data_IF_866822886748
#
_entry.id   IF_866822886748
#
_cell.length_a   1.000
_cell.length_b   1.000
_cell.length_c   1.000
_cell.angle_alpha   90.00
_cell.angle_beta   90.00
_cell.angle_gamma   90.00
#
_symmetry.space_group_name_H-M   'P 1'
#
loop_
_entity.id
_entity.type
_entity.pdbx_description
1 polymer ?
#
# COMPACT_ATOMS: atom_id res chain seq x y z
N UNK A 1 -11.06 -3.38 -9.95
CA UNK A 1 -11.09 -2.50 -9.12
C UNK A 1 -12.88 -2.02 -8.82
N UNK A 2 -14.12 -2.43 -9.41
CA UNK A 2 -15.46 -2.19 -9.84
C UNK A 2 -15.65 -3.79 -9.04
N UNK A 3 -15.20 -4.74 -9.05
CA UNK A 3 -15.54 -5.96 -8.43
C UNK A 3 -15.08 -5.89 -7.13
N UNK A 4 -13.93 -5.16 -6.90
CA UNK A 4 -13.68 -5.28 -4.96
C UNK A 4 -14.56 -4.18 -4.62
N UNK A 5 -15.28 -3.04 -5.16
CA UNK A 5 -15.85 -2.60 -4.38
C UNK A 5 -17.36 -3.72 -4.00
N UNK A 6 -17.62 -4.13 -4.89
CA UNK A 6 -18.62 -5.01 -4.58
C UNK A 6 -18.54 -6.23 -3.88
N UNK A 7 -17.08 -6.87 -3.49
CA UNK A 7 -16.95 -7.64 -2.55
C UNK A 7 -17.09 -6.90 -1.14
N UNK A 8 -16.32 -5.64 -1.25
CA UNK A 8 -16.22 -4.62 0.32
C UNK A 8 -17.73 -4.25 0.80
N UNK A 9 -18.68 -4.44 0.14
CA UNK A 9 -19.92 -4.10 0.17
C UNK A 9 -20.45 -5.30 0.75
N UNK A 10 -20.34 -6.83 0.31
CA UNK A 10 -20.67 -7.90 1.08
C UNK A 10 -19.96 -8.15 2.18
N UNK A 11 -18.59 -8.09 2.47
CA UNK A 11 -17.76 -8.35 3.53
C UNK A 11 -18.76 -7.33 4.45
N UNK A 12 -18.82 -6.56 4.75
CA UNK A 12 -18.93 -5.50 5.17
C UNK A 12 -20.58 -4.83 5.39
N UNK A 13 -21.42 -5.20 4.66
CA UNK A 13 -22.82 -5.64 4.49
C UNK A 13 -23.74 -4.75 6.06
N UNK A 14 -23.21 -5.49 7.02
CA UNK A 14 -23.79 -5.16 8.26
C UNK A 14 -23.40 -4.02 8.90
N UNK A 15 -21.84 -3.38 8.81
CA UNK A 15 -21.52 -2.76 9.53
C UNK A 15 -21.65 -1.31 8.31
N UNK A 16 -21.71 -0.91 7.27
CA UNK A 16 -22.16 0.14 6.41
C UNK A 16 -23.11 0.57 6.23
N UNK A 17 -23.72 1.26 6.05
CA UNK A 17 -25.08 1.57 6.02
C UNK A 17 -25.46 1.19 4.34
N UNK A 18 -26.75 1.24 3.98
CA UNK A 18 -27.27 0.61 2.90
C UNK A 18 -26.73 2.12 1.46
N UNK A 19 -27.11 3.11 1.69
CA UNK A 19 -26.70 4.47 1.46
C UNK A 19 -25.60 5.35 1.82
N UNK A 20 -24.64 5.79 0.92
CA UNK A 20 -23.87 6.48 1.04
C UNK A 20 -24.11 7.25 2.23
N UNK A 21 -22.88 7.69 2.96
CA UNK A 21 -23.36 8.80 3.86
C UNK A 21 -22.20 10.06 4.08
N UNK A 22 -22.16 10.91 4.01
CA UNK A 22 -20.97 11.48 4.47
C UNK A 22 -20.05 11.41 5.71
N UNK A 23 -20.55 11.67 6.61
CA UNK A 23 -20.22 11.41 7.93
C UNK A 23 -19.89 10.19 8.33
N UNK A 24 -19.73 8.90 7.67
CA UNK A 24 -19.80 7.83 7.56
C UNK A 24 -18.54 6.85 6.72
N UNK A 25 -18.30 7.64 5.77
CA UNK A 25 -17.23 7.18 4.81
C UNK A 25 -16.34 8.41 4.63
N UNK A 26 -15.35 8.31 5.14
CA UNK A 26 -13.70 8.87 4.09
C UNK A 26 -13.03 8.30 2.95
N UNK A 27 -12.82 9.11 1.60
CA UNK A 27 -12.19 8.42 0.93
C UNK A 27 -10.72 10.02 0.37
N UNK A 28 -9.82 8.62 0.43
CA UNK A 28 -8.39 9.78 0.31
C UNK A 28 -7.55 9.05 -0.83
N UNK A 29 -6.71 9.53 -2.42
CA UNK A 29 -6.30 8.87 -3.17
C UNK A 29 -5.11 9.35 -2.93
N UNK A 30 -4.30 8.84 -3.41
CA UNK A 30 -2.77 9.67 -4.39
C UNK A 30 -3.13 10.26 -4.91
N UNK A 31 -2.41 11.32 -5.39
CA UNK A 31 -2.22 12.31 -6.76
C UNK A 31 -2.47 11.81 -7.80
N UNK A 32 -2.73 10.79 -8.07
CA UNK A 32 -2.34 9.84 -9.53
C UNK A 32 -3.78 9.46 -9.90
N UNK A 33 -3.76 9.85 -11.59
CA UNK A 33 -4.82 9.40 -12.01
C UNK A 33 -5.61 7.96 -12.03
N UNK A 34 -4.60 6.88 -12.08
CA UNK A 34 -4.66 5.22 -12.23
C UNK A 34 -5.59 5.06 -10.62
N UNK A 35 -5.23 5.54 -9.70
CA UNK A 35 -5.44 5.69 -7.95
C UNK A 35 -6.87 6.19 -7.99
N UNK A 36 -6.87 7.32 -8.18
CA UNK A 36 -8.48 8.09 -8.31
C UNK A 36 -9.27 7.56 -8.88
N UNK A 37 -9.07 7.23 -10.46
CA UNK A 37 -10.16 5.73 -11.06
C UNK A 37 -10.21 4.60 -10.51
N UNK A 38 -9.10 4.16 -9.79
CA UNK A 38 -9.54 3.11 -8.81
C UNK A 38 -10.51 3.13 -7.95
N UNK A 39 -10.31 4.43 -7.13
CA UNK A 39 -11.45 4.08 -5.73
C UNK A 39 -12.49 4.74 -6.66
N UNK A 40 -12.68 5.56 -7.60
CA UNK A 40 -14.02 6.11 -7.31
C UNK A 40 -14.72 4.86 -8.64
N UNK A 41 -13.52 3.83 -9.19
CA UNK A 41 -14.20 2.52 -9.48
C UNK A 41 -14.55 1.65 -8.16
N UNK A 42 -14.15 1.51 -6.94
CA UNK A 42 -14.12 0.78 -5.94
C UNK A 42 -15.69 1.48 -5.19
N UNK A 43 -15.47 2.90 -5.19
CA UNK A 43 -17.17 3.36 -4.79
C UNK A 43 -18.28 2.86 -5.45
N UNK A 44 -18.49 3.01 -6.82
CA UNK A 44 -19.33 2.70 -7.58
C UNK A 44 -19.64 1.20 -7.45
N UNK A 45 -18.90 0.33 -7.44
CA UNK A 45 -19.07 -1.31 -6.34
C UNK A 45 -20.33 -1.06 -4.69
N UNK A 46 -19.10 -0.58 -4.22
CA UNK A 46 -19.28 -0.09 -2.49
C UNK A 46 -20.96 0.02 -2.43
N UNK A 47 -20.79 1.58 -3.16
CA UNK A 47 -22.26 2.88 -2.94
C UNK A 47 -23.29 2.65 -3.88
N UNK A 48 -23.81 1.83 -4.29
CA UNK A 48 -24.72 1.90 -5.50
C UNK A 48 -25.80 2.98 -5.20
N UNK A 49 -26.24 3.65 -6.12
CA UNK A 49 -27.59 4.88 -4.91
C UNK A 49 -28.85 4.05 -4.88
N UNK A 50 -29.35 4.65 -3.82
CA UNK A 50 -30.46 3.54 -3.67
C UNK A 50 -31.55 4.66 -3.02
N UNK A 51 -33.01 4.40 -3.29
CA UNK A 51 -33.82 5.12 -3.12
C UNK A 51 -33.51 6.97 -3.49
N UNK A 52 -33.92 7.93 -2.50
CA UNK A 52 -33.51 8.70 -2.83
C UNK A 52 -32.46 9.52 -3.34
N UNK A 53 -31.00 8.56 -2.96
CA UNK A 53 -30.02 9.34 -3.79
C UNK A 53 -29.54 8.84 -5.47
N UNK A 54 -30.49 8.21 -5.67
CA UNK A 54 -31.30 7.74 -7.34
C UNK A 54 -31.41 9.18 -8.18
N UNK A 55 -29.93 9.66 -8.27
CA UNK A 55 -30.43 11.45 -9.01
C UNK A 55 -30.74 10.91 -11.15
N UNK A 56 -30.09 9.58 -11.57
CA UNK A 56 -30.87 9.51 -12.64
C UNK A 56 -30.82 7.76 -12.86
N UNK A 57 -32.47 7.79 -13.20
CA UNK A 57 -32.99 6.17 -13.09
C UNK A 57 -31.99 5.09 -14.35
N UNK A 58 -31.44 6.26 -15.49
CA UNK A 58 -30.30 5.22 -16.34
C UNK A 58 -29.38 5.27 -16.07
N UNK A 59 -28.17 5.63 -14.98
CA UNK A 59 -26.96 5.73 -14.47
C UNK A 59 -26.87 5.65 -12.99
N UNK A 60 -26.74 4.36 -13.12
CA UNK A 60 -26.81 3.95 -10.95
C UNK A 60 -25.69 3.68 -10.68
N UNK A 61 -24.84 5.28 -10.65
CA UNK A 61 -24.19 5.98 -10.25
C UNK A 61 -24.20 7.09 -9.62
N UNK A 62 -23.49 7.51 -8.15
CA UNK A 62 -23.47 8.55 -7.94
C UNK A 62 -22.35 9.25 -7.53
N UNK A 63 -22.15 10.30 -7.16
CA UNK A 63 -20.45 11.06 -7.48
C UNK A 63 -20.74 10.84 -5.82
N UNK A 64 -19.44 10.21 -5.34
CA UNK A 64 -19.18 10.24 -3.93
C UNK A 64 -17.39 11.16 -4.20
N UNK A 65 -16.86 12.20 -3.05
CA UNK A 65 -15.65 12.86 -2.82
C UNK A 65 -14.74 11.71 -2.83
N UNK A 66 -13.76 12.37 -3.48
CA UNK A 66 -12.28 11.71 -2.75
C UNK A 66 -11.37 13.04 -2.79
N UNK A 67 -11.08 12.80 -1.60
CA UNK A 67 -9.86 13.64 -1.18
C UNK A 67 -8.36 13.46 -1.71
N UNK A 68 -7.89 14.29 -1.58
CA UNK A 68 -5.81 13.73 -2.76
C UNK A 68 -5.39 15.04 -1.49
N UNK A 69 -3.92 14.63 -1.69
CA UNK A 69 -2.82 16.05 -1.48
C UNK A 69 -1.70 15.54 -2.80
N UNK A 70 -1.55 16.93 -2.81
CA UNK A 70 -0.43 16.87 -4.04
C UNK A 70 1.08 16.17 -3.76
N UNK A 71 1.47 15.21 -5.54
CA UNK A 71 2.23 14.16 -4.59
C UNK A 71 3.23 14.72 -3.81
N UNK A 72 4.26 15.96 -4.52
CA UNK A 72 5.41 16.36 -3.66
C UNK A 72 5.15 17.22 -2.22
N UNK A 73 3.71 16.74 -1.56
CA UNK A 73 3.33 17.35 -0.40
C UNK A 73 2.87 15.87 0.39
N UNK A 74 3.03 14.59 -0.25
CA UNK A 74 1.90 13.79 0.57
C UNK A 74 3.52 12.90 0.78
N UNK A 75 2.95 12.85 1.89
CA UNK A 75 3.58 11.76 2.90
C UNK A 75 3.29 10.58 3.62
N UNK A 76 2.21 10.46 2.81
CA UNK A 76 1.52 9.50 3.65
C UNK A 76 0.93 8.07 2.34
N UNK A 77 0.49 8.60 1.55
CA UNK A 77 0.13 7.61 -0.09
C UNK A 77 1.01 7.52 -0.97
N UNK A 78 1.75 8.65 -1.70
CA UNK A 78 3.04 8.37 -2.29
C UNK A 78 4.18 8.38 -2.27
N UNK A 79 3.89 9.04 -0.73
CA UNK A 79 5.84 8.81 -0.36
C UNK A 79 6.79 9.86 -1.18
N UNK A 80 5.88 11.09 -1.68
CA UNK A 80 6.70 12.14 -2.88
C UNK A 80 7.09 13.47 -2.06
N UNK A 81 6.89 13.67 -0.56
CA UNK A 81 6.86 14.44 0.08
C UNK A 81 8.52 14.36 0.38
N UNK A 82 9.40 15.14 0.13
CA UNK A 82 10.67 15.25 0.22
C UNK A 82 11.21 14.63 1.96
N UNK A 83 12.08 13.71 1.73
CA UNK A 83 12.48 13.23 3.18
C UNK A 83 14.15 13.03 3.64
N UNK A 84 14.90 13.94 4.35
CA UNK A 84 16.73 13.98 4.22
C UNK A 84 16.73 12.50 4.75
N UNK A 85 16.04 12.16 6.25
CA UNK A 85 16.78 10.85 6.53
C UNK A 85 16.06 9.49 6.13
N UNK A 86 14.81 9.62 5.39
CA UNK A 86 14.71 8.48 4.48
C UNK A 86 15.48 8.55 3.25
N UNK A 87 15.93 9.68 2.53
CA UNK A 87 16.79 9.65 1.85
C UNK A 87 18.53 9.06 2.17
N UNK A 88 18.89 9.63 3.03
CA UNK A 88 20.40 9.04 3.47
C UNK A 88 20.05 7.27 3.77
N UNK A 89 18.75 6.69 4.87
CA UNK A 89 18.89 5.71 5.55
C UNK A 89 18.70 4.75 3.75
N UNK A 90 18.32 4.92 2.71
CA UNK A 90 18.21 4.25 1.22
C UNK A 90 19.31 4.61 0.86
N UNK A 91 19.85 5.47 0.69
CA UNK A 91 21.68 5.57 0.23
C UNK A 91 22.71 5.18 0.93
N UNK A 92 22.69 5.03 2.05
CA UNK A 92 23.40 3.90 3.05
C UNK A 92 23.06 3.04 2.88
N UNK A 93 22.07 1.90 2.56
CA UNK A 93 21.93 0.81 2.05
C UNK A 93 22.05 0.35 0.92
N UNK A 94 21.84 1.37 -0.07
CA UNK A 94 22.38 0.92 -1.64
C UNK A 94 23.94 1.37 -1.91
N UNK A 95 24.51 1.76 -0.83
CA UNK A 95 26.03 1.65 -0.71
C UNK A 95 26.74 0.75 0.32
N UNK A 96 25.67 -0.42 0.54
CA UNK A 96 26.21 -1.45 1.24
C UNK A 96 26.84 -2.34 0.95
N UNK A 97 27.97 -3.12 1.58
CA UNK A 97 28.42 -4.75 0.99
C UNK A 97 27.45 -5.89 0.50
N UNK A 98 26.25 -5.39 0.75
CA UNK A 98 25.23 -6.67 0.66
C UNK A 98 24.48 -5.87 -0.87
N UNK A 99 24.68 -4.80 -0.98
CA UNK A 99 24.42 -4.18 -2.50
C UNK A 99 25.18 -4.03 -3.22
N UNK A 100 26.54 -4.02 -3.23
CA UNK A 100 27.53 -3.84 -3.72
C UNK A 100 27.77 -5.97 -4.00
N UNK A 101 27.85 -6.53 -3.34
CA UNK A 101 27.83 -8.00 -3.51
C UNK A 101 26.33 -8.57 -4.59
N UNK A 102 25.49 -7.54 -4.60
CA UNK A 102 23.94 -7.95 -4.84
C UNK A 102 24.22 -7.67 -6.61
N UNK A 103 24.77 -6.81 -6.51
CA UNK A 103 25.25 -6.29 -8.54
C UNK A 103 26.25 -6.84 -8.80
N UNK A 104 27.46 -7.66 -8.18
CA UNK A 104 28.33 -8.48 -8.49
C UNK A 104 27.56 -9.26 -9.25
N UNK A 105 26.61 -10.39 -8.45
CA UNK A 105 26.37 -11.59 -8.45
C UNK A 105 25.31 -11.48 -10.00
N UNK A 106 24.77 -10.34 -10.26
CA UNK A 106 24.13 -10.12 -11.17
C UNK A 106 24.77 -9.50 -12.38
N UNK A 107 25.78 -8.89 -12.81
CA UNK A 107 26.75 -8.21 -13.47
C UNK A 107 26.34 -8.76 -15.10
N UNK A 108 25.93 -10.12 -15.37
CA UNK A 108 25.96 -10.32 -16.58
C UNK A 108 24.57 -10.66 -16.84
N UNK A 109 23.79 -10.20 -16.22
CA UNK A 109 21.92 -9.76 -16.41
C UNK A 109 22.13 -8.71 -16.82
N UNK A 110 22.92 -7.63 -15.36
CA UNK A 110 22.94 -5.77 -15.93
C UNK A 110 23.37 -5.88 -17.16
N UNK A 111 24.37 -6.44 -17.83
CA UNK A 111 24.75 -6.24 -19.43
C UNK A 111 24.01 -6.68 -20.05
N UNK A 112 23.29 -7.65 -20.16
CA UNK A 112 22.28 -8.19 -21.04
C UNK A 112 21.19 -7.41 -21.24
N UNK A 113 21.07 -7.44 -19.99
CA UNK A 113 19.21 -5.80 -20.27
C UNK A 113 19.62 -4.43 -20.30
N UNK A 114 21.01 -3.87 -20.13
CA UNK A 114 21.59 -2.87 -21.06
C UNK A 114 21.97 -3.11 -22.33
N UNK A 115 22.48 -3.86 -23.00
CA UNK A 115 22.73 -3.96 -24.11
C UNK A 115 21.46 -3.84 -25.08
N UNK A 116 20.30 -4.62 -24.92
CA UNK A 116 18.96 -4.80 -25.40
C UNK A 116 17.80 -3.70 -25.52
N UNK A 117 18.21 -3.15 -24.04
CA UNK A 117 17.23 -1.87 -23.62
C UNK A 117 17.72 -0.81 -24.16
N UNK A 118 19.46 -0.66 -24.89
CA UNK A 118 20.25 0.43 -24.84
C UNK A 118 19.80 1.60 -23.68
N UNK A 119 19.37 1.15 -23.02
CA UNK A 119 20.01 1.87 -21.43
C UNK A 119 20.97 1.19 -20.80
N UNK A 120 21.54 2.42 -19.72
CA UNK A 120 22.15 1.85 -18.86
C UNK A 120 21.45 1.35 -17.38
N UNK A 121 21.18 -0.05 -17.45
CA UNK A 121 20.70 -0.75 -16.64
C UNK A 121 21.95 -1.48 -15.55
N UNK A 122 21.81 -0.69 -14.51
CA UNK A 122 22.98 -0.40 -13.37
C UNK A 122 22.33 -0.79 -11.89
N UNK A 123 21.11 -0.83 -11.85
CA UNK A 123 20.61 -0.58 -10.26
C UNK A 123 19.24 -1.28 -10.67
N UNK A 124 18.69 -2.03 -9.00
CA UNK A 124 17.34 -2.24 -8.95
C UNK A 124 16.13 -1.66 -9.01
N UNK A 125 16.44 -0.63 -9.08
CA UNK A 125 15.16 0.56 -9.54
C UNK A 125 14.95 0.67 -11.42
N UNK A 126 15.84 0.43 -11.88
CA UNK A 126 15.98 0.29 -13.01
C UNK A 126 15.08 -0.81 -13.68
N UNK A 127 16.04 -1.93 -13.39
CA UNK A 127 15.53 -3.81 -13.45
C UNK A 127 13.52 -3.35 -12.93
N UNK A 128 13.53 -2.85 -12.04
CA UNK A 128 12.09 -3.11 -11.70
C UNK A 128 11.25 -2.96 -12.88
N UNK A 129 11.61 -1.33 -12.84
CA UNK A 129 10.77 -0.46 -14.03
C UNK A 129 11.13 -1.30 -15.39
N UNK A 130 11.76 -2.40 -16.29
CA UNK A 130 11.90 -3.10 -16.95
C UNK A 130 11.09 -4.19 -17.15
N UNK A 131 11.55 -4.90 -15.97
CA UNK A 131 10.41 -5.97 -15.27
C UNK A 131 8.75 -5.55 -15.50
N UNK A 132 8.38 -4.38 -15.08
CA UNK A 132 6.94 -3.91 -14.48
C UNK A 132 6.35 -3.76 -16.04
N UNK A 133 7.19 -3.49 -16.56
CA UNK A 133 7.11 -3.01 -18.41
C UNK A 133 6.74 -4.20 -18.97
N UNK A 134 7.75 -5.03 -19.22
CA UNK A 134 7.62 -6.61 -19.83
C UNK A 134 6.57 -7.39 -19.32
N UNK A 135 6.21 -7.26 -17.84
CA UNK A 135 5.09 -8.16 -17.23
C UNK A 135 3.68 -7.09 -17.60
N UNK A 136 3.41 -6.35 -17.96
CA UNK A 136 2.20 -5.36 -18.34
C UNK A 136 1.91 -5.82 -19.71
N UNK A 137 2.95 -5.68 -20.50
CA UNK A 137 3.16 -6.19 -21.76
C UNK A 137 2.77 -7.48 -22.30
N UNK A 138 3.30 -8.34 -21.35
CA UNK A 138 2.58 -9.60 -21.19
C UNK A 138 1.28 -10.33 -21.16
N UNK A 139 1.19 -9.33 -20.16
CA UNK A 139 -0.05 -9.45 -19.18
C UNK A 139 -1.49 -8.49 -20.31
N UNK A 140 -0.92 -8.10 -21.49
CA UNK A 140 -1.68 -7.45 -22.52
C UNK A 140 -1.64 -8.11 -23.86
N UNK A 141 -0.84 -9.28 -23.61
CA UNK A 141 -0.95 -10.06 -24.96
C UNK A 141 -0.10 -9.72 -25.88
N UNK A 142 0.52 -8.26 -25.81
CA UNK A 142 1.43 -7.84 -26.11
C UNK A 142 2.61 -8.47 -27.18
N UNK A 143 2.91 -8.22 -27.81
CA UNK A 143 4.30 -9.40 -28.57
C UNK A 143 5.52 -8.49 -28.04
N UNK A 144 6.55 -9.23 -26.82
CA UNK A 144 7.15 -8.81 -26.53
C UNK A 144 8.73 -8.74 -27.84
N UNK A 145 9.97 -7.96 -27.54
CA UNK A 145 11.12 -8.06 -28.68
C UNK A 145 11.65 -9.20 -28.07
N UNK A 146 12.11 -9.87 -29.47
CA UNK A 146 12.60 -11.16 -29.50
C UNK A 146 13.88 -11.59 -28.42
N UNK A 147 14.55 -10.95 -27.92
CA UNK A 147 15.67 -10.99 -27.02
C UNK A 147 14.87 -11.43 -25.53
N UNK A 148 13.39 -11.26 -25.43
CA UNK A 148 12.72 -11.44 -23.92
C UNK A 148 12.98 -13.22 -23.83
N UNK A 149 12.70 -13.59 -25.08
CA UNK A 149 12.52 -15.08 -24.71
C UNK A 149 13.17 -16.07 -23.59
N UNK A 150 14.07 -15.46 -23.51
CA UNK A 150 15.35 -16.30 -22.89
C UNK A 150 15.76 -15.32 -21.38
N UNK A 151 14.85 -14.40 -20.79
CA UNK A 151 15.23 -13.74 -19.92
C UNK A 151 14.77 -15.01 -19.11
N UNK A 152 15.69 -14.34 -17.68
CA UNK A 152 15.83 -15.31 -16.19
C UNK A 152 14.57 -14.13 -15.54
N UNK A 153 12.78 -14.44 -15.85
CA UNK A 153 12.20 -14.12 -15.09
C UNK A 153 12.22 -13.98 -13.64
N UNK A 154 12.13 -15.15 -12.95
CA UNK A 154 12.48 -15.22 -11.75
C UNK A 154 13.49 -14.54 -10.99
N UNK A 155 14.79 -14.30 -11.79
CA UNK A 155 15.44 -13.74 -11.56
C UNK A 155 15.61 -11.96 -11.40
N UNK A 156 14.80 -11.60 -12.29
CA UNK A 156 14.38 -10.23 -12.64
C UNK A 156 13.32 -10.03 -11.60
N UNK A 157 12.12 -10.84 -11.01
CA UNK A 157 11.16 -10.85 -10.53
C UNK A 157 12.02 -10.27 -8.89
N UNK A 158 12.95 -11.35 -8.47
CA UNK A 158 13.58 -11.24 -6.95
C UNK A 158 13.92 -10.14 -6.96
N UNK A 159 14.90 -8.84 -7.51
CA UNK A 159 15.13 -7.87 -8.15
C UNK A 159 14.39 -6.66 -7.84
N UNK A 160 13.45 -6.90 -8.53
CA UNK A 160 12.09 -6.25 -8.62
C UNK A 160 11.35 -6.03 -7.78
N UNK A 161 11.55 -7.20 -7.17
CA UNK A 161 10.46 -7.00 -5.25
C UNK A 161 11.79 -6.33 -4.46
N UNK A 162 12.90 -6.52 -4.60
CA UNK A 162 13.53 -5.68 -3.72
C UNK A 162 13.64 -4.27 -3.75
N UNK A 163 13.50 -3.70 -4.62
CA UNK A 163 13.10 -2.30 -5.05
C UNK A 163 11.69 -1.51 -3.63
N UNK A 164 11.13 -2.97 -3.73
CA UNK A 164 9.73 -2.60 -2.41
C UNK A 164 10.13 -2.43 -1.38
N UNK A 165 11.46 -3.51 -1.21
CA UNK A 165 11.37 -4.43 -0.06
C UNK A 165 12.68 -3.04 0.43
N UNK A 166 13.37 -2.65 0.17
CA UNK A 166 14.44 -1.95 0.11
C UNK A 166 13.85 -0.35 1.29
N UNK A 167 12.25 -0.16 1.51
CA UNK A 167 11.14 0.84 2.25
C UNK A 167 11.55 0.32 3.63
N UNK A 168 12.10 -0.95 3.80
CA UNK A 168 11.59 -1.54 5.40
C UNK A 168 12.86 -2.16 5.43
N UNK A 169 13.96 -2.04 5.33
CA UNK A 169 14.50 -2.89 6.06
C UNK A 169 15.98 -2.26 7.37
N UNK A 170 15.58 -1.10 7.79
CA UNK A 170 15.81 -0.13 8.70
C UNK A 170 15.12 0.67 9.30
N UNK A 171 15.09 1.07 10.60
CA UNK A 171 14.14 1.50 11.06
C UNK A 171 13.37 2.81 10.51
N UNK A 172 14.54 4.08 9.94
CA UNK A 172 14.05 5.09 9.29
C UNK A 172 13.76 4.64 8.44
N UNK A 173 13.70 3.76 7.48
CA UNK A 173 12.76 3.38 6.20
C UNK A 173 11.64 2.99 6.34
N UNK A 174 10.87 2.01 7.28
CA UNK A 174 9.98 1.43 7.85
C UNK A 174 9.41 2.51 8.57
N UNK A 175 9.67 3.65 9.19
CA UNK A 175 9.18 4.81 10.29
C UNK A 175 8.54 5.48 8.83
N UNK A 176 9.12 6.18 7.71
CA UNK A 176 9.03 7.12 7.16
C UNK A 176 8.56 6.58 5.70
N UNK A 177 8.30 5.47 5.99
CA UNK A 177 7.23 4.40 4.73
C UNK A 177 5.89 4.33 5.43
N UNK A 178 6.01 2.85 5.67
CA UNK A 178 4.90 1.96 6.29
C UNK A 178 4.18 2.46 7.58
N UNK A 179 5.68 3.10 8.42
CA UNK A 179 5.25 3.66 9.63
C UNK A 179 4.38 4.91 9.87
N UNK A 180 4.05 5.87 8.58
CA UNK A 180 3.25 7.08 8.28
C UNK A 180 1.95 6.78 8.46
N UNK A 181 1.42 5.80 7.39
CA UNK A 181 0.31 5.32 7.84
C UNK A 181 -0.43 4.55 8.47
N UNK A 182 0.31 3.61 9.22
CA UNK A 182 0.32 2.77 10.39
C UNK A 182 -0.45 4.33 11.96
N UNK A 183 0.33 5.32 11.78
CA UNK A 183 0.32 6.05 12.63
C UNK A 183 -1.27 6.11 12.94
N UNK A 184 -1.31 7.06 11.30
CA UNK A 184 -2.68 7.32 10.82
C UNK A 184 -4.12 6.65 11.22
N UNK A 185 -3.82 5.50 10.40
CA UNK A 185 -4.51 4.41 10.94
C UNK A 185 -4.93 4.58 12.65
N UNK A 186 -3.96 4.74 13.46
CA UNK A 186 -3.65 4.44 14.86
C UNK A 186 -4.37 5.39 15.52
N UNK A 187 -3.94 6.74 14.90
CA UNK A 187 -4.93 8.01 15.65
C UNK A 187 -6.16 8.12 14.95
N UNK A 188 -6.84 7.77 14.05
CA UNK A 188 -8.34 7.42 13.75
C UNK A 188 -8.96 6.55 14.40
N UNK A 189 -8.45 5.26 14.86
CA UNK A 189 -8.55 4.64 15.50
C UNK A 189 -9.05 4.78 17.13
N UNK A 190 -7.86 5.55 17.29
CA UNK A 190 -7.82 6.41 19.18
C UNK A 190 -8.63 7.60 18.84
N UNK A 191 -9.43 8.20 17.82
CA UNK A 191 -10.46 8.77 17.73
C UNK A 191 -11.85 8.70 18.13
N UNK A 192 -11.83 7.21 17.09
CA UNK A 192 -13.25 6.69 17.06
C UNK A 192 -13.40 5.90 18.66
N UNK A 193 -12.87 5.09 19.23
CA UNK A 193 -12.43 4.91 20.69
C UNK A 193 -13.03 5.66 22.05
N UNK A 194 -12.11 6.91 21.46
CA UNK A 194 -12.46 8.38 22.93
C UNK A 194 -13.54 8.77 22.48
N UNK A 195 -13.50 9.66 21.33
CA UNK A 195 -14.33 10.81 20.94
C UNK A 195 -15.84 10.30 20.45
N UNK A 196 -15.85 8.87 19.88
CA UNK A 196 -17.31 8.32 18.93
C UNK A 196 -17.36 9.06 18.02
N UNK A 197 -16.66 9.49 16.96
CA UNK A 197 -15.91 10.00 15.87
C UNK A 197 -17.31 9.06 14.81
N UNK A 198 -17.91 9.70 14.12
CA UNK A 198 -19.25 9.21 13.42
C UNK A 198 -18.53 8.53 12.37
N UNK A 199 -17.21 8.21 11.49
CA UNK A 199 -16.32 7.33 10.55
C UNK A 199 -16.80 6.58 10.91
N UNK A 200 -17.02 5.40 9.88
CA UNK A 200 -17.03 4.26 9.82
C UNK A 200 -15.81 3.38 9.00
N UNK A 201 -15.64 3.80 7.94
CA UNK A 201 -14.74 3.46 6.70
C UNK A 201 -14.07 4.62 6.42
N UNK A 202 -12.93 4.34 6.11
CA UNK A 202 -11.45 5.22 5.93
C UNK A 202 -11.27 4.35 4.21
N UNK A 203 -11.21 4.40 3.29
CA UNK A 203 -10.69 4.35 2.31
C UNK A 203 -9.47 5.09 1.76
N UNK A 204 -8.06 4.37 1.68
CA UNK A 204 -7.08 4.60 1.03
C UNK A 204 -6.74 3.94 -0.21
N UNK A 205 -6.57 4.94 -1.47
CA UNK A 205 -5.98 4.09 -2.80
C UNK A 205 -4.47 4.75 -3.38
N UNK A 206 -4.01 3.34 -3.18
CA UNK A 206 -2.45 4.12 -3.08
C UNK A 206 -1.57 3.42 -3.99
N UNK A 207 -0.48 2.97 -3.85
CA UNK A 207 0.42 2.36 -4.71
C UNK A 207 0.99 0.94 -3.90
N UNK A 208 1.22 0.20 -4.50
CA UNK A 208 2.42 -1.38 -3.89
C UNK A 208 3.58 -0.51 -3.22
N UNK A 209 3.94 0.62 -3.21
CA UNK A 209 5.16 1.26 -2.77
C UNK A 209 4.51 2.11 -1.00
N UNK A 210 2.88 1.70 -0.85
CA UNK A 210 2.41 1.95 0.11
C UNK A 210 2.31 0.87 1.05
N UNK A 211 1.57 -0.23 0.10
CA UNK A 211 1.16 -1.50 0.99
C UNK A 211 2.04 -2.28 1.31
N UNK A 212 3.10 -2.43 0.46
CA UNK A 212 4.27 -2.83 0.91
C UNK A 212 4.76 -2.84 2.31
N UNK A 213 5.29 -1.38 2.50
CA UNK A 213 5.92 -1.13 3.66
C UNK A 213 4.89 -1.27 5.30
N UNK A 214 4.11 -0.86 4.71
CA UNK A 214 3.01 -1.17 5.82
C UNK A 214 3.00 -2.23 6.19
N UNK A 215 2.80 -3.68 5.22
CA UNK A 215 2.46 -4.82 5.42
C UNK A 215 3.76 -5.32 6.08
N UNK A 216 4.90 -4.99 5.52
CA UNK A 216 6.15 -5.32 6.33
C UNK A 216 6.33 -4.91 7.43
N UNK A 217 6.26 -3.76 7.88
CA UNK A 217 6.24 -3.33 9.54
C UNK A 217 5.29 -4.07 10.06
N UNK A 218 4.04 -4.94 9.47
CA UNK A 218 3.13 -5.61 10.47
C UNK A 218 4.07 -6.87 10.35
N UNK A 219 5.09 -7.22 9.90
CA UNK A 219 5.39 -8.50 9.92
C UNK A 219 5.45 -9.66 9.15
N UNK A 220 5.20 -9.52 8.05
CA UNK A 220 5.16 -10.46 7.04
C UNK A 220 6.05 -11.16 6.40
N UNK A 221 7.30 -10.34 6.10
CA UNK A 221 8.54 -11.27 5.95
C UNK A 221 8.94 -11.88 4.57
N UNK A 222 7.97 -11.68 3.89
CA UNK A 222 8.52 -12.18 2.41
C UNK A 222 8.47 -11.08 1.50
N UNK A 223 9.26 -11.60 0.77
CA UNK A 223 9.71 -9.96 -0.29
C UNK A 223 8.53 -10.76 -1.32
N UNK A 224 7.94 -9.59 -2.03
CA UNK A 224 6.94 -9.88 -3.39
C UNK A 224 6.44 -8.57 -3.93
N UNK A 225 5.87 -8.67 -5.22
CA UNK A 225 5.22 -7.48 -5.70
C UNK A 225 3.64 -7.62 -5.87
N UNK A 226 2.82 -6.82 -4.98
CA UNK A 226 1.72 -7.07 -4.95
C UNK A 226 0.47 -7.37 -6.32
N UNK A 227 -0.10 -8.20 -6.59
CA UNK A 227 -0.86 -8.04 -7.77
C UNK A 227 -1.90 -6.76 -7.41
N UNK A 228 -2.57 -6.73 -8.87
CA UNK A 228 -3.81 -5.29 -8.90
C UNK A 228 -4.55 -5.82 -8.00
N UNK A 229 -5.20 -4.66 -6.87
CA UNK A 229 -6.13 -4.73 -5.91
C UNK A 229 -5.51 -5.04 -4.95
N UNK A 230 -5.01 -5.71 -4.58
CA UNK A 230 -3.92 -6.22 -3.03
C UNK A 230 -4.36 -4.99 -2.44
N UNK A 231 -4.43 -5.63 -1.04
CA UNK A 231 -5.11 -4.52 -0.13
C UNK A 231 -4.58 -4.40 1.76
N UNK A 232 -4.92 -4.28 2.37
CA UNK A 232 -4.58 -4.07 3.56
C UNK A 232 -6.41 -3.74 4.69
N UNK A 233 -7.20 -4.59 4.98
CA UNK A 233 -7.98 -4.22 5.87
C UNK A 233 -7.65 -4.16 7.54
N UNK A 234 -7.66 -2.87 7.63
CA UNK A 234 -7.82 -2.96 9.37
C UNK A 234 -8.50 -2.84 10.71
N UNK A 235 -9.15 -3.30 10.87
CA UNK A 235 -10.63 -3.37 11.77
C UNK A 235 -10.45 -3.15 13.03
N UNK A 236 -11.19 -2.08 13.67
CA UNK A 236 -11.65 -1.68 15.20
C UNK A 236 -12.89 -2.69 15.58
N UNK A 237 -12.48 -3.79 16.06
CA UNK A 237 -13.45 -4.34 17.16
C UNK A 237 -13.53 -4.01 18.67
N UNK A 238 -15.12 -3.45 18.77
CA UNK A 238 -15.46 -3.44 20.53
C UNK A 238 -16.25 -4.43 20.81
N UNK A 239 -14.98 -5.32 21.64
CA UNK A 239 -15.40 -6.22 22.66
C UNK A 239 -15.61 -6.22 24.24
N UNK A 240 -16.66 -6.52 24.50
CA UNK A 240 -16.70 -5.94 25.67
C UNK A 240 -16.67 -4.52 25.98
N UNK A 241 -15.59 -3.84 26.63
CA UNK A 241 -15.19 -2.45 27.03
C UNK A 241 -13.82 -2.18 26.36
N UNK A 242 -13.28 -3.34 25.30
CA UNK A 242 -11.94 -2.91 25.15
C UNK A 242 -12.14 -3.03 23.57
N UNK A 243 -11.45 -2.04 23.41
CA UNK A 243 -10.86 -2.04 21.55
C UNK A 243 -9.36 -2.98 20.91
N UNK A 244 -10.12 -4.07 20.08
CA UNK A 244 -9.39 -4.44 19.42
C UNK A 244 -9.10 -5.00 18.05
N UNK A 245 -7.73 -4.18 17.43
CA UNK A 245 -7.28 -4.44 16.22
C UNK A 245 -7.63 -6.36 15.26
N UNK A 246 -7.82 -6.21 14.19
CA UNK A 246 -7.95 -6.87 13.38
C UNK A 246 -7.11 -6.47 12.53
N UNK A 247 -5.83 -7.24 11.59
CA UNK A 247 -5.70 -6.66 10.25
C UNK A 247 -5.78 -8.19 9.24
N UNK A 248 -5.83 -7.42 8.21
CA UNK A 248 -6.47 -8.52 7.20
C UNK A 248 -6.13 -8.40 5.90
N UNK A 249 -5.83 -9.42 4.93
CA UNK A 249 -4.73 -9.08 3.68
C UNK A 249 -5.64 -9.77 2.81
N UNK A 250 -5.98 -9.36 1.70
CA UNK A 250 -6.02 -9.74 0.41
C UNK A 250 -4.83 -9.79 -0.96
N UNK A 251 -4.00 -10.32 -1.45
CA UNK A 251 -3.10 -10.89 -2.40
C UNK A 251 -3.72 -9.90 -3.54
N UNK A 252 -5.00 -9.80 -4.24
CA UNK A 252 -5.55 -8.61 -5.18
C UNK A 252 -7.05 -8.72 -4.62
N UNK A 253 -7.89 -8.66 -6.19
CA UNK A 253 -8.81 -8.24 -6.51
C UNK A 253 -10.33 -8.70 -5.95
N UNK A 254 -9.35 -10.33 -6.43
CA UNK A 254 -10.42 -11.40 -6.58
C UNK A 254 -10.15 -12.29 -5.42
N UNK A 255 -9.19 -12.40 -4.57
CA UNK A 255 -8.90 -12.85 -3.37
C UNK A 255 -9.66 -12.41 -2.55
N UNK A 256 -9.86 -13.48 -1.38
CA UNK A 256 -10.74 -13.30 -0.05
C UNK A 256 -10.01 -12.68 1.12
N UNK A 257 -10.19 -11.54 2.24
CA UNK A 257 -9.88 -11.02 2.87
C UNK A 257 -9.07 -11.87 4.15
N UNK A 258 -8.02 -12.40 4.80
CA UNK A 258 -7.40 -13.00 5.45
C UNK A 258 -6.62 -12.70 6.55
N UNK A 259 -7.05 -13.27 7.79
CA UNK A 259 -6.41 -12.75 9.00
C UNK A 259 -5.07 -12.43 8.83
N UNK A 260 -4.26 -11.15 8.99
CA UNK A 260 -2.58 -11.57 9.10
C UNK A 260 -2.12 -11.88 10.55
N UNK A 261 -1.65 -12.64 10.75
CA UNK A 261 -1.10 -13.34 11.89
C UNK A 261 -0.01 -12.40 12.39
N UNK A 262 -0.27 -11.28 13.94
CA UNK A 262 0.61 -10.29 14.21
C UNK A 262 1.76 -11.04 14.95
N UNK A 263 2.83 -11.29 14.47
CA UNK A 263 3.41 -12.31 15.76
C UNK A 263 4.10 -11.30 16.90
N UNK A 264 4.00 -9.73 16.66
CA UNK A 264 4.16 -9.21 17.48
C UNK A 264 3.43 -8.39 18.12
N UNK A 265 1.97 -8.59 17.92
CA UNK A 265 0.73 -8.64 18.65
C UNK A 265 -0.26 -9.79 18.42
N UNK A 266 0.04 -10.73 19.33
CA UNK A 266 -0.83 -11.97 19.57
C UNK A 266 -2.19 -11.61 19.77
N UNK A 267 -3.16 -12.09 18.98
CA UNK A 267 -5.15 -12.34 19.47
C UNK A 267 -4.98 -12.41 20.98
N UNK A 268 -5.85 -12.00 21.32
CA UNK A 268 -6.60 -10.48 21.35
C UNK A 268 -5.55 -9.12 21.36
N UNK A 269 -5.39 -8.26 20.28
CA UNK A 269 -4.73 -7.32 20.26
C UNK A 269 -4.98 -6.02 20.05
N UNK A 270 -5.32 -5.59 21.68
CA UNK A 270 -5.84 -4.53 22.07
C UNK A 270 -5.40 -3.05 21.09
N UNK A 271 -5.65 -2.15 20.56
CA UNK A 271 -5.54 -1.19 20.26
C UNK A 271 -4.03 -0.21 20.85
N UNK A 272 -4.62 -0.68 22.70
CA UNK A 272 -3.11 -0.34 23.21
C UNK A 272 -1.87 -0.40 22.80
N UNK A 273 -2.10 -1.94 22.93
CA UNK A 273 -0.89 -2.86 22.66
C UNK A 273 -0.49 -2.83 21.19
N UNK A 274 -1.41 -2.61 20.57
CA UNK A 274 -0.54 -2.74 18.65
C UNK A 274 0.06 -1.28 18.85
N UNK A 275 -0.34 -0.31 19.31
CA UNK A 275 0.43 1.15 19.11
C UNK A 275 1.90 1.13 20.45
N UNK A 276 1.67 0.46 21.36
CA UNK A 276 2.83 0.52 22.02
C UNK A 276 4.38 -0.61 21.55
N UNK A 277 3.63 -1.93 20.70
CA UNK A 277 4.59 -3.00 20.27
C UNK A 277 5.16 -2.05 18.72
N UNK A 278 4.36 -0.89 18.49
CA UNK A 278 5.19 -0.55 17.23
C UNK A 278 5.84 0.74 17.67
N UNK A 279 5.43 1.26 18.93
CA UNK A 279 6.55 2.48 19.18
C UNK A 279 7.93 1.94 19.91
N UNK A 280 7.46 0.80 20.25
CA UNK A 280 8.80 -0.23 20.95
C UNK A 280 9.56 -0.23 19.47
N UNK A 281 9.32 -0.18 18.46
CA UNK A 281 10.26 -0.52 17.37
C UNK A 281 10.41 0.21 16.65
N UNK A 282 10.14 1.78 17.11
CA UNK A 282 10.43 3.30 16.92
C UNK A 282 9.95 3.54 15.37
N UNK A 283 9.12 2.92 15.33
CA UNK A 283 8.41 3.09 13.59
C UNK A 283 7.50 3.80 12.99
N UNK A 284 6.80 4.52 14.36
CA UNK A 284 5.89 5.22 14.31
C UNK A 284 6.45 6.59 14.35
N UNK A 285 6.11 7.71 13.50
CA UNK A 285 7.11 8.88 13.55
C UNK A 285 5.98 9.86 14.52
N UNK A 286 6.53 10.76 15.71
CA UNK A 286 6.06 11.66 16.24
C UNK A 286 5.89 12.37 15.25
N UNK A 287 6.93 13.60 15.39
CA UNK A 287 6.81 14.56 14.60
C UNK A 287 7.23 14.22 13.01
N UNK A 288 6.63 13.86 11.80
CA UNK A 288 6.85 13.57 10.43
C UNK A 288 8.59 14.63 10.41
N UNK A 289 7.85 16.30 10.36
CA UNK A 289 8.18 17.19 9.11
C UNK A 289 9.88 17.17 10.42
N UNK A 290 10.08 17.22 11.73
CA UNK A 290 11.47 17.29 12.49
C UNK A 290 12.03 16.07 12.30
N UNK A 291 11.62 14.67 12.32
CA UNK A 291 12.09 13.94 12.16
C UNK A 291 12.76 13.71 10.90
N UNK A 292 12.44 13.98 9.75
CA UNK A 292 12.78 14.29 8.52
C UNK A 292 13.92 14.67 8.10
N UNK A 293 13.98 15.89 8.90
CA UNK A 293 15.28 16.58 8.59
C UNK A 293 16.29 16.07 8.99
N UNK A 294 16.33 15.09 10.15
CA UNK A 294 17.46 14.52 10.51
C UNK A 294 18.30 13.83 10.09
#
# INVERSE_FOLDING_TARGET
MYTLGKRLRQDYSHFLSESYIEDEVYVRSSDTVRCKASAQLVLAGLFPPVGHQIWNPDLPWQPIPISYVPRQEDNLLSLEKPCHALGEALKRFLSSDQMTNHTIVHEKLYKYLSLHTGQDINDVFLVHKLYDTLKIEKHHNLELPPWTKHLPWDTMYEIAALKLFIYTIATDTQKFSGGVLLKDIIDKFSDRSINGSSLKLIIYSAHDSTLVPALQSLGFGKIFIPDYGAHLAFELHKINETHEIRVLFAENFNSSLTLLPLSFCPSPCTLSKFEEQLRSREILPTDWDRECLN
#
